data_IF_851497581750
#
_entry.id   IF_851497581750
#
_cell.length_a   1.000
_cell.length_b   1.000
_cell.length_c   1.000
_cell.angle_alpha   90.00
_cell.angle_beta   90.00
_cell.angle_gamma   90.00
#
_symmetry.space_group_name_H-M   'P 1'
#
loop_
_entity.id
_entity.type
_entity.pdbx_description
1 polymer ?
#
# COMPACT_ATOMS: atom_id res chain seq x y z
N UNK A 1 1.65 22.89 1.03
CA UNK A 1 2.88 22.21 0.91
C UNK A 1 2.75 20.76 0.74
N UNK A 2 2.28 20.29 -0.45
CA UNK A 2 2.38 19.02 -0.97
C UNK A 2 3.44 18.10 -0.12
N UNK A 3 3.04 17.38 0.47
CA UNK A 3 4.64 16.73 1.03
C UNK A 3 4.95 16.16 -0.27
N UNK A 4 6.79 16.47 -0.26
CA UNK A 4 7.79 16.02 -1.32
C UNK A 4 7.71 14.16 -1.09
N UNK A 5 7.96 14.24 -2.74
CA UNK A 5 7.85 12.57 -2.92
C UNK A 5 9.18 12.05 -1.93
N UNK A 6 8.92 10.86 -1.19
CA UNK A 6 9.78 10.34 -0.73
C UNK A 6 10.69 9.85 -1.45
N UNK A 7 12.10 9.42 -1.48
CA UNK A 7 12.65 9.03 -2.44
C UNK A 7 13.41 7.24 -1.76
N UNK A 8 13.07 6.75 -2.70
CA UNK A 8 13.54 5.23 -2.28
C UNK A 8 15.12 5.07 -1.74
N UNK A 9 15.94 6.01 -1.90
CA UNK A 9 17.13 6.16 -0.75
C UNK A 9 17.05 6.63 0.62
N UNK A 10 15.66 6.93 0.83
CA UNK A 10 15.45 7.79 2.25
C UNK A 10 14.75 6.97 2.95
N UNK A 11 14.64 5.46 2.85
CA UNK A 11 14.09 4.45 3.44
C UNK A 11 14.92 3.81 4.06
N UNK A 12 14.42 4.43 5.38
CA UNK A 12 15.77 3.58 6.67
C UNK A 12 14.25 2.77 7.42
N UNK A 13 13.13 2.54 7.76
CA UNK A 13 12.21 2.23 8.81
C UNK A 13 11.05 1.82 8.08
N UNK A 14 10.54 0.92 8.44
CA UNK A 14 9.08 0.60 8.16
C UNK A 14 8.11 1.63 7.81
N UNK A 15 8.62 2.72 8.52
CA UNK A 15 7.28 4.04 8.45
C UNK A 15 7.67 4.65 6.84
N UNK A 16 8.84 5.12 6.84
CA UNK A 16 9.07 5.50 5.89
C UNK A 16 8.99 4.96 4.68
N UNK A 17 9.26 3.46 4.86
CA UNK A 17 9.01 2.07 3.58
C UNK A 17 6.93 2.41 3.40
N UNK A 18 6.64 2.22 3.89
CA UNK A 18 5.03 2.74 4.21
C UNK A 18 4.67 3.49 3.17
N UNK A 19 5.33 4.63 3.86
CA UNK A 19 4.80 6.46 3.71
C UNK A 19 5.34 6.20 1.85
N UNK A 20 6.54 5.57 1.87
CA UNK A 20 7.06 6.06 0.15
C UNK A 20 5.77 4.83 -1.07
N UNK A 21 5.44 3.63 -0.16
CA UNK A 21 4.92 2.75 -0.93
C UNK A 21 2.94 3.32 -1.05
N UNK A 22 2.36 3.92 -0.16
CA UNK A 22 1.63 4.95 -0.83
C UNK A 22 1.26 5.52 -1.52
N UNK A 23 2.91 6.74 -1.58
CA UNK A 23 2.66 7.77 -2.28
C UNK A 23 3.08 6.99 -3.74
N UNK A 24 3.55 5.72 -4.18
CA UNK A 24 4.11 5.25 -5.42
C UNK A 24 2.78 4.61 -5.70
N UNK A 25 2.05 4.03 -4.88
CA UNK A 25 0.83 3.41 -5.24
C UNK A 25 -0.48 4.08 -5.62
N UNK A 26 -0.44 5.32 -5.06
CA UNK A 26 -1.71 6.25 -5.27
C UNK A 26 -1.29 6.86 -6.45
N UNK A 27 0.45 7.30 -6.90
CA UNK A 27 0.96 7.89 -8.24
C UNK A 27 0.56 6.89 -9.26
N UNK A 28 0.85 6.13 -8.84
CA UNK A 28 0.60 4.93 -10.16
C UNK A 28 -1.04 4.64 -10.50
N UNK A 29 -1.80 4.47 -9.90
CA UNK A 29 -3.58 4.48 -9.38
C UNK A 29 -3.80 5.57 -10.39
N UNK A 30 -3.80 7.06 -10.16
CA UNK A 30 -3.67 7.91 -11.00
C UNK A 30 -3.07 8.10 -12.38
N UNK A 31 -2.08 7.92 -12.54
CA UNK A 31 -1.42 7.70 -14.26
C UNK A 31 -2.25 6.78 -14.64
N UNK A 32 -2.42 5.46 -14.54
CA UNK A 32 -3.02 4.23 -14.68
C UNK A 32 -4.61 4.99 -15.35
N UNK A 33 -5.44 5.79 -14.17
CA UNK A 33 -7.03 6.12 -14.36
C UNK A 33 -6.71 7.10 -15.85
N UNK A 34 -5.99 8.40 -15.24
CA UNK A 34 -5.95 9.71 -16.28
C UNK A 34 -5.36 8.91 -17.81
N UNK A 35 -4.73 7.74 -17.90
CA UNK A 35 -4.11 7.40 -19.60
C UNK A 35 -5.11 6.22 -19.74
N UNK A 36 -5.90 5.01 -19.25
CA UNK A 36 -6.78 4.42 -19.67
C UNK A 36 -8.15 4.57 -19.65
N UNK A 37 -8.93 5.46 -19.80
CA UNK A 37 -10.07 5.84 -19.32
C UNK A 37 -11.02 4.62 -18.54
N UNK A 38 -10.30 3.90 -17.88
CA UNK A 38 -10.78 2.70 -16.98
C UNK A 38 -11.73 3.04 -15.72
N UNK A 39 -12.35 2.49 -15.34
CA UNK A 39 -13.18 2.91 -14.06
C UNK A 39 -12.60 2.85 -13.09
N UNK A 40 -12.46 3.35 -11.72
CA UNK A 40 -11.84 3.23 -10.18
C UNK A 40 -11.84 2.07 -9.98
N UNK A 41 -12.61 1.00 -10.19
CA UNK A 41 -13.04 0.14 -9.46
C UNK A 41 -12.08 -1.33 -10.29
N UNK A 42 -12.25 -0.97 -11.29
CA UNK A 42 -11.10 -1.79 -12.35
C UNK A 42 -10.03 -1.74 -11.93
N UNK A 43 -9.30 -0.35 -11.93
CA UNK A 43 -7.84 -0.65 -11.77
C UNK A 43 -7.71 -0.74 -10.27
N UNK A 44 -8.63 -0.17 -9.42
CA UNK A 44 -8.12 -1.59 -8.48
C UNK A 44 -8.47 -2.69 -8.15
N UNK A 45 -8.50 -3.27 -8.83
CA UNK A 45 -8.34 -4.91 -9.22
C UNK A 45 -7.64 -4.94 -9.78
N UNK A 46 -6.88 -4.68 -10.74
CA UNK A 46 -5.81 -4.66 -11.38
C UNK A 46 -4.55 -4.56 -10.66
N UNK A 47 -4.71 -3.39 -9.95
CA UNK A 47 -3.53 -3.18 -8.70
C UNK A 47 -3.53 -4.43 -7.81
N UNK A 48 -4.38 -5.38 -7.76
CA UNK A 48 -4.53 -6.37 -6.28
C UNK A 48 -3.99 -7.26 -7.28
N UNK A 49 -4.21 -7.69 -8.52
CA UNK A 49 -3.66 -8.40 -9.30
C UNK A 49 -2.33 -8.12 -9.52
N UNK A 50 -1.80 -7.40 -9.63
CA UNK A 50 -0.41 -7.15 -9.68
C UNK A 50 0.36 -7.34 -8.77
N UNK A 51 -0.14 -6.95 -7.16
CA UNK A 51 0.51 -7.23 -6.11
C UNK A 51 0.43 -8.98 -5.79
N UNK A 52 -0.98 -9.47 -6.55
CA UNK A 52 -0.63 -11.31 -5.89
C UNK A 52 0.43 -11.92 -7.10
N UNK A 53 0.75 -10.78 -8.37
CA UNK A 53 1.86 -11.63 -9.02
C UNK A 53 3.18 -11.44 -8.73
N UNK A 54 3.15 -10.21 -8.10
CA UNK A 54 4.69 -9.78 -7.11
C UNK A 54 4.58 -10.71 -6.05
N UNK A 55 3.91 -11.39 -5.31
CA UNK A 55 4.01 -12.10 -4.53
C UNK A 55 4.76 -13.56 -4.78
N UNK A 56 3.77 -14.07 -6.25
CA UNK A 56 4.00 -15.46 -6.51
C UNK A 56 5.59 -15.03 -7.41
N UNK A 57 6.10 -14.23 -7.75
CA UNK A 57 7.40 -14.32 -8.23
C UNK A 57 8.26 -13.89 -7.01
N UNK A 58 7.80 -13.34 -5.88
CA UNK A 58 9.03 -13.28 -4.87
C UNK A 58 8.67 -14.33 -4.11
N UNK A 59 7.92 -15.13 -4.20
CA UNK A 59 7.76 -16.46 -3.37
C UNK A 59 8.72 -17.52 -4.00
N UNK A 60 8.57 -17.58 -5.37
CA UNK A 60 9.08 -18.36 -6.21
C UNK A 60 10.90 -18.10 -6.19
N UNK A 61 11.42 -17.16 -5.92
CA UNK A 61 12.57 -16.72 -5.85
C UNK A 61 12.75 -17.46 -4.06
N UNK A 62 12.32 -17.47 -3.83
CA UNK A 62 12.20 -17.98 -2.46
C UNK A 62 12.16 -19.75 -2.19
N UNK A 63 11.65 -19.98 -3.24
CA UNK A 63 10.99 -21.46 -2.82
C UNK A 63 12.76 -22.87 -3.02
N UNK A 64 13.45 -22.14 -3.39
CA UNK A 64 15.06 -22.80 -3.46
C UNK A 64 15.73 -23.08 -2.60
N UNK A 65 15.33 -22.41 -1.28
CA UNK A 65 15.64 -22.08 -0.13
C UNK A 65 17.57 -21.03 0.04
N UNK A 66 17.78 -20.69 -1.55
CA UNK A 66 18.90 -20.13 -1.78
C UNK A 66 18.89 -18.38 -1.46
N UNK A 67 17.74 -17.93 -1.16
CA UNK A 67 17.90 -16.88 -0.33
C UNK A 67 18.39 -16.51 1.12
N UNK A 68 19.46 -16.03 1.69
CA UNK A 68 19.94 -15.80 3.32
C UNK A 68 18.95 -15.18 4.06
N UNK A 69 17.67 -14.38 3.25
CA UNK A 69 16.89 -14.01 4.10
C UNK A 69 15.91 -13.86 5.76
N UNK A 70 15.87 -15.67 5.31
CA UNK A 70 15.22 -16.10 6.34
C UNK A 70 13.38 -16.15 6.07
N UNK A 71 13.15 -15.58 4.96
CA UNK A 71 11.56 -16.02 4.24
C UNK A 71 11.10 -16.76 4.15
N UNK A 72 10.21 -17.64 4.34
CA UNK A 72 9.62 -19.07 3.65
C UNK A 72 8.34 -18.78 3.45
N UNK A 73 8.26 -18.67 2.14
CA UNK A 73 7.06 -18.25 1.61
C UNK A 73 5.91 -19.69 2.20
N UNK A 74 4.89 -19.19 2.85
CA UNK A 74 3.40 -20.13 3.01
C UNK A 74 2.28 -19.68 2.38
N UNK A 75 1.90 -19.67 0.74
CA UNK A 75 0.53 -19.24 0.31
C UNK A 75 -0.59 -19.28 1.06
N UNK A 76 -0.78 -20.19 1.82
CA UNK A 76 -2.33 -20.39 2.27
C UNK A 76 -1.97 -18.55 3.39
N UNK A 77 -1.10 -19.00 4.18
CA UNK A 77 -1.17 -17.88 5.88
C UNK A 77 -1.08 -16.62 5.02
N UNK A 78 0.16 -16.59 4.02
CA UNK A 78 0.62 -15.02 3.33
C UNK A 78 -0.48 -14.46 2.71
N UNK A 79 -1.25 -14.90 1.92
CA UNK A 79 -2.02 -14.55 1.58
C UNK A 79 -3.76 -13.55 2.35
N UNK A 80 -3.81 -14.75 3.30
CA UNK A 80 -4.55 -14.39 4.42
C UNK A 80 -4.22 -13.29 5.45
N UNK A 81 -2.56 -13.16 5.38
CA UNK A 81 -2.11 -12.08 6.53
C UNK A 81 -2.43 -10.65 5.18
N UNK A 82 -2.27 -11.08 3.72
CA UNK A 82 -2.18 -9.36 3.41
C UNK A 82 -3.71 -9.17 3.19
N UNK A 83 -4.64 -9.89 2.85
CA UNK A 83 -6.76 -10.17 2.91
C UNK A 83 -6.86 -9.08 4.17
N UNK A 84 -5.94 -9.71 4.99
CA UNK A 84 -6.30 -9.06 6.40
C UNK A 84 -5.81 -7.33 6.77
N UNK A 85 -4.20 -7.28 6.18
CA UNK A 85 -3.75 -6.06 6.30
C UNK A 85 -4.50 -5.09 5.08
N UNK A 86 -5.05 -5.46 3.89
CA UNK A 86 -6.03 -4.82 3.00
C UNK A 86 -7.42 -4.24 3.83
N UNK A 87 -7.85 -5.19 4.30
CA UNK A 87 -8.86 -5.03 5.13
C UNK A 87 -8.93 -4.09 6.42
N UNK A 88 -7.77 -4.25 7.19
CA UNK A 88 -7.54 -3.52 8.02
C UNK A 88 -7.26 -1.43 7.35
N UNK A 89 -6.04 -1.47 6.53
CA UNK A 89 -6.17 -0.76 6.00
C UNK A 89 -7.47 0.03 5.15
N UNK A 90 -8.44 -0.56 4.86
CA UNK A 90 -9.70 0.18 4.24
C UNK A 90 -10.84 0.27 4.91
N UNK A 91 -10.54 0.52 6.50
CA UNK A 91 -11.35 0.89 7.71
C UNK A 91 -11.31 1.99 7.40
N UNK A 92 -12.71 2.79 7.41
CA UNK A 92 -12.81 4.00 7.05
C UNK A 92 -11.88 4.66 8.31
N UNK A 93 -10.78 5.27 8.14
CA UNK A 93 -10.52 6.37 9.58
C UNK A 93 -11.69 7.18 10.29
N UNK A 94 -12.07 7.04 11.75
CA UNK A 94 -12.84 7.64 12.13
C UNK A 94 -12.07 9.05 12.43
N UNK A 95 -12.32 9.93 11.64
CA UNK A 95 -11.89 11.55 11.76
C UNK A 95 -12.21 11.88 13.17
N UNK A 96 -11.52 12.51 13.92
CA UNK A 96 -11.66 13.32 15.14
C UNK A 96 -12.35 14.04 15.16
N UNK A 97 -13.48 13.44 15.54
CA UNK A 97 -15.05 14.10 15.77
C UNK A 97 -15.00 15.55 15.40
N UNK A 98 -15.21 16.41 14.19
CA UNK A 98 -15.26 18.33 14.33
C UNK A 98 -16.41 18.58 15.24
N UNK A 99 -17.05 18.15 15.89
CA UNK A 99 -17.51 18.23 17.76
C UNK A 99 -17.08 18.66 18.64
N UNK A 100 -15.55 17.91 18.57
CA UNK A 100 -14.48 17.87 19.60
C UNK A 100 -13.34 18.68 19.25
N UNK A 101 -13.82 19.29 18.30
CA UNK A 101 -12.19 20.46 18.14
C UNK A 101 -13.09 22.05 18.69
N UNK A 102 -12.29 22.31 19.74
CA UNK A 102 -12.47 23.60 20.37
C UNK A 102 -11.94 24.48 19.29
N UNK A 103 -12.55 25.32 18.95
CA UNK A 103 -12.59 26.57 17.94
C UNK A 103 -12.00 27.52 18.43
N UNK A 104 -10.70 27.72 16.94
CA UNK A 104 -9.38 28.70 17.40
C UNK A 104 -9.33 29.95 17.04
N UNK A 105 -10.54 30.06 17.15
CA UNK A 105 -10.48 32.21 17.07
C UNK A 105 -12.02 32.47 17.46
N UNK A 106 -12.10 34.08 17.52
CA UNK A 106 -13.46 34.64 17.32
C UNK A 106 -13.21 36.09 16.47
N UNK A 107 -14.24 36.72 15.84
CA UNK A 107 -14.02 37.56 14.93
C UNK A 107 -14.51 39.06 15.44
#
# INVERSE_FOLDING_TARGET
>A
MLPQPVKAADITDENSAQTYLNQAIMTTFCRVLDSSRLPPDVVMRLLATALGQTYREVAAAHQDGCCPCGWRPQPASDIETLRASLEDAAVPRRSDDLLSMTAAGRA
#
